data_IF_497833530019
#
_entry.id   IF_497833530019
#
_cell.length_a   1.000
_cell.length_b   1.000
_cell.length_c   1.000
_cell.angle_alpha   90.00
_cell.angle_beta   90.00
_cell.angle_gamma   90.00
#
_symmetry.space_group_name_H-M   'P 1'
#
loop_
_entity.id
_entity.type
_entity.pdbx_description
1 polymer ?
#
# COMPACT_ATOMS: atom_id res chain seq x y z
N UNK A 1 0.53 -14.37 -10.81
CA UNK A 1 1.89 -14.16 -10.37
C UNK A 1 1.44 -13.37 -9.07
N UNK A 2 2.39 -13.64 -8.08
CA UNK A 2 1.68 -13.11 -6.77
C UNK A 2 2.32 -11.57 -6.47
N UNK A 3 1.98 -10.43 -7.00
CA UNK A 3 2.33 -9.25 -7.04
C UNK A 3 1.65 -8.06 -7.38
N UNK A 4 1.78 -6.79 -6.74
CA UNK A 4 0.80 -5.73 -6.60
C UNK A 4 0.58 -5.46 -7.86
N UNK A 5 -0.46 -4.96 -8.30
CA UNK A 5 -1.05 -4.13 -9.50
C UNK A 5 -1.55 -2.99 -8.82
N UNK A 6 -1.12 -1.77 -9.55
CA UNK A 6 -1.77 -0.42 -9.14
C UNK A 6 -1.67 1.05 -9.64
N UNK A 7 -2.19 1.16 -10.36
CA UNK A 7 -2.29 2.54 -11.34
C UNK A 7 -2.98 3.59 -11.33
N UNK A 8 -2.21 4.55 -11.29
CA UNK A 8 -3.47 6.20 -11.60
C UNK A 8 -3.83 6.85 -12.56
N UNK A 9 -4.11 7.55 -12.87
CA UNK A 9 -4.23 8.66 -14.33
C UNK A 9 -5.48 9.38 -13.98
N UNK A 10 -5.34 10.77 -14.58
CA UNK A 10 -6.32 11.58 -14.71
C UNK A 10 -6.43 12.37 -15.89
N UNK A 11 -7.94 12.26 -16.03
CA UNK A 11 -8.70 12.45 -17.48
C UNK A 11 -8.93 13.84 -17.72
N UNK A 12 -9.05 14.65 -18.66
CA UNK A 12 -9.80 15.24 -18.85
C UNK A 12 -10.90 15.23 -19.97
N UNK A 13 -11.85 16.23 -20.00
CA UNK A 13 -13.54 16.57 -20.90
C UNK A 13 -13.10 16.17 -22.19
N UNK A 14 -11.90 17.12 -22.35
CA UNK A 14 -11.46 17.09 -24.30
C UNK A 14 -10.90 15.08 -24.16
N UNK A 15 -11.27 14.22 -25.65
CA UNK A 15 -10.52 13.45 -25.72
C UNK A 15 -8.63 13.66 -25.79
N UNK A 16 -8.45 12.17 -25.23
CA UNK A 16 -6.80 12.42 -25.66
C UNK A 16 -6.58 11.84 -27.14
N UNK A 17 -5.26 11.19 -27.62
CA UNK A 17 -5.09 10.87 -29.07
C UNK A 17 -5.49 9.39 -28.85
N UNK A 18 -5.67 8.97 -28.26
CA UNK A 18 -6.72 7.25 -27.91
C UNK A 18 -8.32 7.31 -27.76
N UNK A 19 -8.72 8.19 -27.77
CA UNK A 19 -10.34 8.77 -28.03
C UNK A 19 -10.75 9.01 -26.51
N UNK A 20 -9.85 8.73 -25.10
CA UNK A 20 -10.07 8.40 -23.93
C UNK A 20 -10.31 10.18 -23.21
N UNK A 21 -11.39 10.32 -22.97
CA UNK A 21 -11.98 11.16 -21.92
C UNK A 21 -12.80 11.09 -20.86
N UNK A 22 -12.96 11.95 -19.64
CA UNK A 22 -13.84 11.62 -18.75
C UNK A 22 -15.09 11.05 -19.29
N UNK A 23 -15.83 11.09 -20.10
CA UNK A 23 -17.06 10.37 -20.38
C UNK A 23 -16.68 9.33 -20.90
N UNK A 24 -15.43 8.91 -21.69
CA UNK A 24 -15.26 7.53 -22.18
C UNK A 24 -15.05 6.69 -20.97
N UNK A 25 -14.14 7.59 -20.09
CA UNK A 25 -13.86 5.99 -18.88
C UNK A 25 -15.26 6.18 -18.20
N UNK A 26 -16.06 7.04 -17.78
CA UNK A 26 -17.22 6.99 -17.12
C UNK A 26 -18.22 5.68 -17.53
N UNK A 27 -18.41 5.88 -18.86
CA UNK A 27 -19.06 4.66 -19.87
C UNK A 27 -18.16 3.26 -19.76
N UNK A 28 -16.80 3.07 -19.84
CA UNK A 28 -16.46 1.92 -19.47
C UNK A 28 -16.68 1.40 -18.25
N UNK A 29 -16.26 2.36 -17.31
CA UNK A 29 -16.66 1.92 -16.15
C UNK A 29 -18.52 1.25 -15.77
N UNK A 30 -19.02 1.90 -16.27
CA UNK A 30 -20.31 1.75 -16.42
C UNK A 30 -21.08 0.30 -17.43
N UNK A 31 -20.00 -0.33 -18.55
CA UNK A 31 -19.68 -1.48 -19.46
C UNK A 31 -20.90 -0.62 -20.34
N UNK A 32 -20.82 0.33 -20.67
CA UNK A 32 -21.63 0.96 -22.13
C UNK A 32 -21.33 0.06 -23.16
N UNK A 33 -21.58 -0.24 -23.84
CA UNK A 33 -20.92 -0.84 -25.23
C UNK A 33 -19.94 -0.12 -25.88
N UNK A 34 -20.10 0.86 -26.38
CA UNK A 34 -19.09 1.83 -27.10
C UNK A 34 -17.78 1.59 -26.71
N UNK A 35 -17.90 1.56 -25.07
CA UNK A 35 -16.81 1.96 -24.30
C UNK A 35 -15.91 0.57 -23.84
N UNK A 36 -17.00 -0.79 -24.16
CA UNK A 36 -16.52 -2.01 -23.35
C UNK A 36 -16.34 -3.11 -24.38
N UNK A 37 -16.01 -2.60 -25.90
CA UNK A 37 -15.44 -3.39 -26.95
C UNK A 37 -14.63 -4.50 -26.85
N UNK A 38 -13.95 -4.31 -25.52
CA UNK A 38 -12.55 -5.03 -24.75
C UNK A 38 -13.24 -6.36 -23.86
N UNK A 39 -14.39 -6.43 -23.49
CA UNK A 39 -14.77 -7.14 -22.33
C UNK A 39 -16.48 -8.04 -23.06
N UNK A 40 -15.56 -9.78 -23.55
CA UNK A 40 -16.72 -10.51 -24.11
C UNK A 40 -18.02 -10.37 -23.35
N UNK A 41 -18.26 -10.86 -22.15
CA UNK A 41 -19.39 -10.27 -21.49
C UNK A 41 -19.63 -9.16 -20.53
N UNK A 42 -19.80 -7.87 -20.69
CA UNK A 42 -20.00 -7.45 -20.01
C UNK A 42 -21.22 -7.42 -19.06
N UNK A 43 -20.61 -7.10 -17.87
CA UNK A 43 -21.34 -7.16 -16.25
C UNK A 43 -21.39 -5.64 -15.91
N UNK A 44 -22.92 -5.54 -14.98
CA UNK A 44 -22.63 -4.10 -14.30
C UNK A 44 -21.58 -4.34 -13.40
N UNK A 45 -20.92 -3.00 -12.77
CA UNK A 45 -20.29 -2.54 -12.13
C UNK A 45 -20.72 -3.44 -11.07
N UNK A 46 -19.95 -3.81 -9.48
CA UNK A 46 -20.86 -3.43 -7.58
C UNK A 46 -19.61 -2.90 -7.58
N UNK A 47 -20.94 -1.83 -7.14
CA UNK A 47 -20.25 -0.65 -5.79
C UNK A 47 -19.75 -1.05 -4.44
N UNK A 48 -18.51 -1.24 -4.33
CA UNK A 48 -17.71 -1.52 -3.11
C UNK A 48 -17.77 -0.43 -2.18
N UNK A 49 -17.74 1.02 -2.24
CA UNK A 49 -17.92 2.29 -1.80
C UNK A 49 -18.63 3.15 -2.25
N UNK A 50 -19.09 3.94 -1.42
CA UNK A 50 -19.51 5.43 -1.94
C UNK A 50 -20.81 5.18 -2.99
N UNK A 51 -20.52 6.17 -4.10
CA UNK A 51 -22.00 6.24 -5.10
C UNK A 51 -21.62 5.21 -6.35
N UNK A 52 -23.11 5.04 -7.11
CA UNK A 52 -23.06 4.00 -8.29
C UNK A 52 -22.24 5.36 -9.60
N UNK A 53 -21.51 4.97 -10.92
CA UNK A 53 -21.19 5.63 -11.74
C UNK A 53 -22.10 6.55 -12.34
N UNK A 54 -23.16 6.39 -12.38
CA UNK A 54 -23.80 7.36 -12.88
C UNK A 54 -23.98 8.77 -11.83
N UNK A 55 -24.19 8.48 -10.84
CA UNK A 55 -24.07 9.57 -9.85
C UNK A 55 -22.46 10.40 -9.66
N UNK A 56 -21.56 9.24 -10.13
CA UNK A 56 -20.19 10.30 -10.33
C UNK A 56 -20.10 10.98 -11.35
N UNK A 57 -20.77 10.50 -12.45
CA UNK A 57 -20.48 11.38 -13.72
C UNK A 57 -21.96 12.86 -13.49
N UNK A 58 -22.84 12.55 -12.86
CA UNK A 58 -23.54 13.66 -12.72
C UNK A 58 -22.76 15.06 -11.44
N UNK A 59 -22.32 13.99 -10.73
CA UNK A 59 -21.30 15.25 -9.75
C UNK A 59 -19.90 15.92 -10.58
N UNK A 60 -19.57 15.15 -11.15
CA UNK A 60 -18.29 15.44 -12.22
C UNK A 60 -19.41 16.86 -12.72
N UNK A 61 -20.01 16.54 -13.86
CA UNK A 61 -20.52 17.42 -14.94
C UNK A 61 -21.63 18.36 -14.11
N UNK A 62 -22.00 18.74 -13.01
CA UNK A 62 -22.30 19.76 -11.86
C UNK A 62 -21.41 20.17 -11.84
N UNK A 63 -20.25 19.88 -10.85
CA UNK A 63 -18.89 20.54 -10.65
C UNK A 63 -18.04 21.51 -11.93
N UNK A 64 -17.82 20.41 -12.93
CA UNK A 64 -17.19 20.95 -14.09
C UNK A 64 -17.92 22.14 -14.80
N UNK A 65 -19.01 22.04 -14.32
CA UNK A 65 -20.15 23.17 -15.34
C UNK A 65 -19.52 24.40 -14.02
N UNK A 66 -19.63 24.66 -12.86
CA UNK A 66 -19.86 25.67 -12.07
C UNK A 66 -18.16 26.00 -11.89
N UNK A 67 -17.08 25.03 -12.62
CA UNK A 67 -15.95 25.34 -12.44
C UNK A 67 -14.90 27.02 -12.77
N UNK A 68 -14.46 27.50 -12.18
CA UNK A 68 -14.37 28.84 -12.79
C UNK A 68 -12.23 28.96 -12.58
N UNK A 69 -11.51 29.24 -13.52
CA UNK A 69 -10.16 29.64 -13.27
C UNK A 69 -9.77 31.29 -13.70
N UNK A 70 -9.11 31.75 -12.28
CA UNK A 70 -8.92 32.73 -13.09
C UNK A 70 -7.96 33.48 -14.21
N UNK A 71 -8.73 34.65 -14.88
CA UNK A 71 -7.70 34.45 -16.32
C UNK A 71 -6.76 36.21 -16.01
N UNK A 72 -6.73 36.41 -17.33
CA UNK A 72 -6.14 37.66 -17.29
C UNK A 72 -6.58 39.11 -16.71
N UNK A 73 -6.04 39.84 -15.74
CA UNK A 73 -6.54 40.65 -14.90
C UNK A 73 -7.75 40.24 -14.12
N UNK A 74 -7.81 39.21 -13.84
CA UNK A 74 -8.08 38.93 -12.43
C UNK A 74 -9.90 38.27 -12.93
N UNK A 75 -10.69 38.25 -14.51
CA UNK A 75 -11.66 38.00 -14.26
C UNK A 75 -11.85 36.65 -14.39
N UNK A 76 -12.93 36.20 -13.61
CA UNK A 76 -13.06 34.34 -14.16
C UNK A 76 -13.45 34.34 -15.15
N UNK A 77 -12.97 32.50 -15.65
CA UNK A 77 -13.51 32.70 -17.12
C UNK A 77 -13.61 30.57 -16.73
N UNK A 78 -14.47 30.29 -17.27
CA UNK A 78 -14.84 28.36 -17.16
C UNK A 78 -13.20 27.94 -17.22
N UNK A 79 -13.26 26.62 -16.86
CA UNK A 79 -11.97 25.61 -17.05
C UNK A 79 -12.35 25.44 -18.38
N UNK A 80 -10.48 25.38 -18.89
CA UNK A 80 -10.60 24.51 -20.51
C UNK A 80 -10.73 23.20 -20.16
N UNK A 81 -11.40 22.64 -21.65
CA UNK A 81 -11.93 21.19 -21.88
C UNK A 81 -10.64 20.47 -21.55
N UNK A 82 -9.61 20.79 -21.79
CA UNK A 82 -8.08 20.18 -21.54
C UNK A 82 -7.46 19.76 -20.17
N UNK A 83 -8.38 20.35 -19.53
CA UNK A 83 -8.04 20.83 -17.87
C UNK A 83 -8.49 18.87 -17.20
N UNK A 84 -7.46 18.33 -16.40
CA UNK A 84 -7.56 17.49 -15.77
C UNK A 84 -8.70 17.32 -14.66
N UNK A 85 -9.89 16.81 -14.85
CA UNK A 85 -11.05 17.06 -13.70
C UNK A 85 -11.63 15.80 -13.34
N UNK A 86 -11.04 14.73 -13.30
CA UNK A 86 -11.63 13.03 -12.85
C UNK A 86 -9.77 12.63 -12.82
N UNK A 87 -9.64 12.16 -11.69
CA UNK A 87 -8.91 11.17 -11.22
C UNK A 87 -9.18 9.66 -11.10
N UNK A 88 -8.24 8.99 -11.32
CA UNK A 88 -8.87 7.27 -11.27
C UNK A 88 -7.41 6.86 -10.76
N UNK A 89 -7.93 5.52 -10.08
CA UNK A 89 -6.82 4.67 -9.46
C UNK A 89 -7.71 3.46 -9.60
N UNK A 90 -7.08 2.30 -10.46
CA UNK A 90 -6.53 1.14 -10.73
C UNK A 90 -5.98 -0.35 -10.21
N UNK A 91 -6.45 -0.99 -9.28
CA UNK A 91 -5.72 -1.88 -8.77
C UNK A 91 -6.47 -3.52 -9.00
N UNK A 92 -5.46 -4.14 -9.18
CA UNK A 92 -5.80 -5.56 -9.51
C UNK A 92 -5.12 -6.84 -8.85
N UNK A 93 -6.16 -7.67 -8.70
CA UNK A 93 -5.33 -8.98 -7.92
C UNK A 93 -4.94 -9.83 -8.50
N UNK A 94 -3.80 -10.43 -8.44
CA UNK A 94 -3.03 -11.34 -9.22
C UNK A 94 -4.16 -12.73 -9.63
N UNK A 95 -5.09 -12.83 -9.08
CA UNK A 95 -5.94 -14.05 -8.85
C UNK A 95 -6.98 -13.58 -9.73
N UNK A 96 -7.41 -14.76 -11.05
CA UNK A 96 -8.42 -14.53 -11.76
C UNK A 96 -9.65 -15.06 -11.06
N UNK A 97 -11.06 -14.05 -11.83
CA UNK A 97 -11.87 -14.15 -11.42
C UNK A 97 -12.59 -15.46 -11.26
N UNK A 98 -12.10 -16.59 -12.47
CA UNK A 98 -12.67 -18.17 -12.23
C UNK A 98 -11.56 -18.91 -11.10
N UNK A 99 -10.64 -18.42 -10.84
CA UNK A 99 -9.98 -18.88 -9.38
C UNK A 99 -10.71 -18.57 -8.24
N UNK A 100 -10.94 -17.00 -7.85
CA UNK A 100 -11.90 -16.38 -6.82
C UNK A 100 -13.30 -17.15 -7.07
N UNK A 101 -14.04 -17.63 -7.92
CA UNK A 101 -15.10 -18.40 -7.96
C UNK A 101 -14.83 -19.44 -7.10
N UNK A 102 -14.13 -20.62 -7.85
CA UNK A 102 -13.39 -21.64 -7.40
C UNK A 102 -13.18 -22.30 -6.19
N UNK A 103 -12.77 -21.08 -5.40
CA UNK A 103 -11.88 -21.56 -4.35
C UNK A 103 -12.22 -20.49 -3.12
N UNK A 104 -13.13 -20.92 -2.12
CA UNK A 104 -13.38 -19.86 -0.97
C UNK A 104 -12.48 -18.94 -0.17
N UNK A 105 -11.49 -19.76 -0.42
CA UNK A 105 -10.22 -19.27 0.51
C UNK A 105 -9.63 -18.05 -0.06
N UNK A 106 -9.48 -18.15 -1.69
CA UNK A 106 -9.02 -17.43 -2.53
C UNK A 106 -9.87 -15.84 -2.84
N UNK A 107 -11.67 -16.79 -2.27
CA UNK A 107 -12.11 -15.22 -2.23
C UNK A 107 -12.05 -14.75 -1.43
N UNK A 108 -11.96 -15.25 0.05
CA UNK A 108 -11.68 -14.58 1.40
C UNK A 108 -10.18 -13.75 1.35
N UNK A 109 -9.60 -14.27 0.99
CA UNK A 109 -8.00 -13.72 0.54
C UNK A 109 -8.40 -12.00 -0.27
N UNK A 110 -8.90 -12.10 -1.61
CA UNK A 110 -9.66 -11.16 -2.64
C UNK A 110 -10.66 -10.12 -1.16
N UNK A 111 -11.70 -10.54 -0.64
CA UNK A 111 -11.97 -9.72 0.03
C UNK A 111 -11.18 -8.96 1.00
N UNK A 112 -10.28 -9.65 1.65
CA UNK A 112 -9.07 -8.69 2.72
C UNK A 112 -8.46 -7.78 2.05
N UNK A 113 -7.65 -7.56 0.65
CA UNK A 113 -7.15 -7.31 -0.38
C UNK A 113 -8.42 -5.93 -0.69
N UNK A 114 -9.13 -6.10 -0.92
CA UNK A 114 -10.40 -5.03 -1.18
C UNK A 114 -10.77 -4.15 -0.20
N UNK A 115 -11.30 -4.66 1.27
CA UNK A 115 -11.25 -4.01 2.31
C UNK A 115 -9.99 -3.33 2.35
N UNK A 116 -8.78 -3.60 2.39
CA UNK A 116 -7.35 -2.94 2.42
C UNK A 116 -7.40 -1.61 1.69
N UNK A 117 -7.83 -1.97 0.33
CA UNK A 117 -7.73 -1.37 -0.47
C UNK A 117 -8.50 -0.30 -0.89
N UNK A 118 -9.55 -0.68 -0.04
CA UNK A 118 -10.59 0.79 0.10
C UNK A 118 -9.92 1.90 0.82
N UNK A 119 -9.82 0.91 2.29
CA UNK A 119 -8.90 1.88 3.41
C UNK A 119 -7.69 2.94 2.47
N UNK A 120 -7.24 1.97 2.24
CA UNK A 120 -5.72 3.33 2.17
C UNK A 120 -6.48 4.24 0.95
N UNK A 121 -7.51 3.93 0.00
CA UNK A 121 -8.12 4.78 -1.30
C UNK A 121 -8.59 6.22 -0.11
N UNK A 122 -9.02 5.74 0.73
CA UNK A 122 -9.95 6.51 1.51
C UNK A 122 -8.81 7.42 2.13
N UNK A 123 -7.87 7.30 2.67
CA UNK A 123 -6.69 7.33 3.63
C UNK A 123 -6.17 8.92 2.24
N UNK A 124 -5.98 8.40 1.46
CA UNK A 124 -4.92 9.09 0.39
C UNK A 124 -5.61 9.96 0.08
N UNK A 125 -7.54 10.02 -0.51
CA UNK A 125 -7.84 10.74 -1.09
C UNK A 125 -9.32 11.08 -0.41
N UNK A 126 -9.48 11.06 1.10
CA UNK A 126 -10.56 11.91 1.87
C UNK A 126 -11.64 11.90 0.65
N UNK A 127 -12.80 12.63 1.33
CA UNK A 127 -13.62 13.22 0.56
C UNK A 127 -13.64 13.22 -0.59
N UNK A 128 -12.33 13.57 -1.42
CA UNK A 128 -12.20 13.31 -3.16
C UNK A 128 -12.90 12.28 -3.60
N UNK A 129 -13.04 11.38 -2.96
CA UNK A 129 -12.95 9.76 -3.06
C UNK A 129 -14.69 9.71 -3.37
N UNK A 130 -14.90 9.50 -4.66
CA UNK A 130 -16.75 9.10 -5.00
C UNK A 130 -17.06 8.21 -5.10
N UNK A 131 -16.52 7.13 -5.65
CA UNK A 131 -17.04 5.65 -5.82
C UNK A 131 -15.79 4.57 -5.78
N UNK A 132 -15.52 3.53 -5.58
CA UNK A 132 -15.19 2.32 -6.10
C UNK A 132 -16.36 1.06 -6.06
N UNK A 133 -15.38 0.61 -7.73
CA UNK A 133 -16.49 -0.32 -8.20
C UNK A 133 -15.51 -1.18 -8.58
N UNK A 134 -15.98 -2.64 -8.79
CA UNK A 134 -15.23 -3.82 -8.65
C UNK A 134 -15.99 -4.31 -10.09
N UNK A 135 -15.27 -4.76 -11.21
CA UNK A 135 -15.53 -5.20 -12.26
C UNK A 135 -15.28 -7.05 -12.11
N UNK A 136 -15.90 -7.70 -12.73
CA UNK A 136 -15.43 -9.16 -12.49
C UNK A 136 -15.90 -9.95 -13.43
N UNK A 137 -16.02 -9.35 -14.92
CA UNK A 137 -16.36 -9.31 -16.44
C UNK A 137 -15.04 -9.31 -16.93
N UNK A 138 -13.80 -9.55 -16.64
CA UNK A 138 -12.70 -9.25 -17.12
C UNK A 138 -11.60 -10.39 -16.67
N UNK A 139 -10.66 -10.78 -16.74
CA UNK A 139 -9.49 -11.92 -16.81
C UNK A 139 -9.24 -11.63 -14.78
N UNK A 140 -9.08 -10.92 -14.40
CA UNK A 140 -8.49 -10.44 -13.45
C UNK A 140 -9.05 -9.58 -12.60
N UNK A 141 -9.40 -10.04 -11.07
CA UNK A 141 -10.32 -9.12 -10.29
C UNK A 141 -9.60 -7.99 -9.50
N UNK A 142 -10.50 -7.17 -10.24
CA UNK A 142 -9.91 -5.49 -10.35
C UNK A 142 -11.23 -4.61 -9.44
N UNK A 143 -10.51 -3.40 -8.97
CA UNK A 143 -11.11 -2.68 -8.98
C UNK A 143 -10.94 -1.23 -9.45
N UNK A 144 -11.94 -0.26 -9.56
CA UNK A 144 -11.68 0.98 -9.67
C UNK A 144 -11.78 2.09 -8.81
N UNK A 145 -11.38 3.33 -8.74
CA UNK A 145 -11.59 4.09 -8.01
C UNK A 145 -11.64 5.12 -8.48
N UNK A 146 -12.70 6.42 -8.39
CA UNK A 146 -12.95 7.41 -9.02
C UNK A 146 -13.18 8.85 -8.14
N UNK A 147 -11.70 9.65 -8.26
CA UNK A 147 -11.66 10.58 -6.92
C UNK A 147 -11.93 12.18 -7.95
N UNK A 148 -13.20 12.90 -7.24
CA UNK A 148 -13.50 13.97 -8.04
C UNK A 148 -13.19 15.61 -7.23
N UNK A 149 -12.28 16.27 -7.94
CA UNK A 149 -11.99 17.62 -6.70
C UNK A 149 -12.89 18.57 -6.36
N UNK A 150 -13.95 17.94 -6.24
CA UNK A 150 -15.52 18.85 -6.04
C UNK A 150 -15.01 19.85 -4.92
N UNK A 151 -13.81 19.83 -3.93
CA UNK A 151 -13.99 21.24 -3.18
C UNK A 151 -12.73 22.34 -3.62
N UNK A 152 -12.45 21.63 -5.01
CA UNK A 152 -11.62 22.48 -6.06
C UNK A 152 -11.96 23.64 -6.38
N UNK A 153 -12.57 25.14 -6.47
CA UNK A 153 -13.76 25.44 -7.54
C UNK A 153 -12.57 25.27 -9.00
N UNK A 154 -11.46 25.64 -8.96
CA UNK A 154 -11.11 25.00 -10.65
C UNK A 154 -10.90 23.54 -10.72
N UNK A 155 -11.49 22.83 -10.20
CA UNK A 155 -11.93 21.46 -10.08
C UNK A 155 -10.20 20.51 -10.91
N UNK A 156 -8.81 20.81 -10.62
CA UNK A 156 -7.79 20.28 -10.84
C UNK A 156 -7.78 18.76 -10.41
N UNK A 157 -8.21 17.75 -11.03
CA UNK A 157 -7.84 16.75 -10.70
C UNK A 157 -6.37 16.24 -10.39
N UNK A 158 -5.29 17.11 -11.42
CA UNK A 158 -3.98 16.85 -11.26
C UNK A 158 -2.99 17.24 -9.62
N UNK A 159 -3.89 17.90 -8.83
CA UNK A 159 -3.50 17.80 -7.21
C UNK A 159 -3.87 16.29 -6.61
N UNK A 160 -4.17 15.43 -6.80
CA UNK A 160 -3.83 14.15 -6.45
C UNK A 160 -2.96 13.29 -6.83
N UNK A 161 -2.47 13.67 -7.92
CA UNK A 161 -1.47 12.90 -8.96
C UNK A 161 -0.07 12.99 -8.05
N UNK A 162 0.85 12.34 -7.60
CA UNK A 162 2.08 12.55 -6.65
C UNK A 162 2.65 12.98 -7.62
N UNK A 163 2.77 12.30 -8.39
CA UNK A 163 4.06 12.86 -9.61
C UNK A 163 4.15 13.82 -10.36
N UNK A 164 3.01 14.61 -10.86
CA UNK A 164 2.23 15.38 -11.56
C UNK A 164 2.66 16.68 -10.24
N UNK A 165 2.11 16.59 -9.33
CA UNK A 165 2.35 17.64 -8.26
C UNK A 165 3.82 17.92 -7.57
N UNK A 166 4.90 16.85 -7.43
CA UNK A 166 6.52 16.75 -7.33
C UNK A 166 7.10 17.29 -8.49
N UNK A 167 7.01 17.06 -9.42
CA UNK A 167 7.14 17.65 -11.54
C UNK A 167 6.47 18.99 -10.76
N UNK A 168 5.90 19.33 -10.71
CA UNK A 168 5.04 20.94 -10.92
C UNK A 168 6.01 21.50 -9.64
N UNK A 169 5.98 21.62 -8.09
CA UNK A 169 6.75 21.62 -7.28
C UNK A 169 8.70 21.97 -7.60
N UNK A 170 8.87 20.70 -8.37
CA UNK A 170 10.65 21.43 -8.68
C UNK A 170 10.48 22.53 -9.86
N UNK A 171 9.63 22.62 -10.67
CA UNK A 171 9.20 23.89 -11.81
C UNK A 171 9.16 24.87 -11.28
N UNK A 172 8.38 25.07 -10.27
CA UNK A 172 7.49 26.48 -9.07
C UNK A 172 9.09 26.67 -8.57
N UNK A 173 10.01 26.03 -8.35
CA UNK A 173 10.87 26.69 -7.86
C UNK A 173 12.13 27.11 -9.37
N UNK A 174 11.78 26.92 -10.40
CA UNK A 174 12.74 27.34 -11.13
C UNK A 174 14.61 26.58 -11.25
N UNK A 175 15.12 26.80 -11.97
CA UNK A 175 16.63 26.06 -12.55
C UNK A 175 17.23 26.70 -11.49
N UNK A 176 18.29 26.32 -10.95
CA UNK A 176 19.28 26.69 -10.15
C UNK A 176 20.46 27.49 -10.86
N UNK A 177 21.46 28.12 -10.20
CA UNK A 177 22.28 29.13 -10.84
C UNK A 177 23.02 28.49 -12.38
N UNK A 178 23.57 26.83 -12.00
CA UNK A 178 24.36 26.55 -12.90
C UNK A 178 23.24 25.46 -14.11
N UNK A 179 21.91 25.59 -14.11
CA UNK A 179 20.73 24.65 -14.53
C UNK A 179 20.24 25.25 -15.33
N UNK A 180 20.41 24.59 -16.60
CA UNK A 180 19.74 25.19 -18.01
C UNK A 180 18.36 24.22 -17.77
N UNK A 181 17.32 24.79 -18.78
CA UNK A 181 16.30 24.30 -18.52
C UNK A 181 15.64 22.70 -19.28
N UNK A 182 17.29 22.18 -19.63
CA UNK A 182 17.06 20.47 -20.00
C UNK A 182 17.35 19.89 -18.92
N UNK A 183 18.58 20.54 -17.76
CA UNK A 183 18.76 19.82 -16.28
C UNK A 183 17.87 19.97 -15.56
N UNK A 184 16.98 21.37 -15.65
CA UNK A 184 16.07 21.26 -14.66
C UNK A 184 14.48 20.67 -15.10
N UNK A 185 14.50 20.12 -16.29
CA UNK A 185 13.35 19.22 -16.92
C UNK A 185 13.66 17.39 -16.17
N UNK A 186 14.92 17.38 -16.30
CA UNK A 186 15.22 15.84 -15.73
C UNK A 186 15.01 15.84 -14.54
N UNK A 187 15.52 17.09 -13.27
CA UNK A 187 15.62 16.96 -12.21
C UNK A 187 13.74 16.52 -11.79
N UNK A 188 13.04 17.74 -12.81
CA UNK A 188 11.11 17.07 -12.03
C UNK A 188 10.68 16.03 -12.90
N UNK A 189 11.94 15.57 -13.27
CA UNK A 189 11.14 14.19 -13.82
C UNK A 189 11.79 12.89 -13.15
N UNK A 190 12.75 13.47 -12.33
CA UNK A 190 13.25 12.69 -11.23
C UNK A 190 12.72 12.67 -9.84
N UNK A 191 11.64 13.79 -9.76
CA UNK A 191 10.85 14.16 -8.29
C UNK A 191 9.57 13.24 -8.88
N UNK A 192 9.06 13.71 -10.56
CA UNK A 192 7.90 12.63 -10.94
C UNK A 192 7.87 10.90 -10.60
N UNK A 193 9.01 10.56 -10.45
CA UNK A 193 9.52 9.14 -10.42
C UNK A 193 9.72 8.76 -8.88
N UNK A 194 9.97 9.58 -8.42
CA UNK A 194 10.53 9.48 -6.99
C UNK A 194 9.04 9.47 -6.52
N UNK A 195 8.54 10.09 -6.05
CA UNK A 195 6.46 10.66 -5.87
C UNK A 195 6.05 9.47 -6.25
N UNK A 196 6.07 8.77 -7.57
CA UNK A 196 5.35 7.74 -7.93
C UNK A 196 5.77 6.42 -7.55
N UNK A 197 7.42 6.20 -7.24
CA UNK A 197 7.96 5.41 -6.31
C UNK A 197 6.93 4.89 -4.98
N UNK A 198 6.98 6.37 -4.64
CA UNK A 198 6.63 6.35 -2.76
C UNK A 198 5.45 6.29 -2.82
N UNK A 199 4.18 6.45 -3.60
CA UNK A 199 2.88 6.51 -3.94
C UNK A 199 2.83 4.59 -3.80
N UNK A 200 3.45 3.94 -4.72
CA UNK A 200 3.39 3.07 -5.14
C UNK A 200 3.87 1.83 -3.29
N UNK A 201 5.08 2.42 -3.24
CA UNK A 201 5.45 1.50 -1.84
C UNK A 201 4.52 2.04 -0.69
N UNK A 202 3.63 3.06 -0.10
CA UNK A 202 3.18 3.23 0.57
C UNK A 202 1.51 2.18 0.36
N UNK A 203 1.17 2.14 -0.70
CA UNK A 203 0.13 0.92 -1.22
C UNK A 203 0.86 -0.57 -1.07
N UNK A 204 1.99 -0.67 -1.28
CA UNK A 204 2.54 -1.89 -0.91
C UNK A 204 2.78 -2.34 0.52
N UNK A 205 3.07 -1.41 1.38
CA UNK A 205 2.95 -1.38 2.75
C UNK A 205 1.96 -1.78 3.26
N UNK A 206 0.77 -1.04 2.93
CA UNK A 206 -0.78 -0.85 3.53
C UNK A 206 -1.62 -2.13 3.27
N UNK A 207 -1.28 -2.47 1.42
CA UNK A 207 -2.13 -3.54 1.24
C UNK A 207 -1.33 -4.40 1.09
N UNK A 208 -0.86 -4.76 -0.14
CA UNK A 208 0.06 -5.93 -0.52
C UNK A 208 1.09 -6.67 0.22
N UNK A 209 1.73 -6.10 1.66
CA UNK A 209 2.04 -6.92 2.23
C UNK A 209 1.17 -7.46 3.58
N UNK A 210 0.35 -7.37 3.51
CA UNK A 210 -0.75 -8.01 4.62
C UNK A 210 -1.42 -9.03 3.71
N UNK A 211 -1.26 -8.67 2.54
CA UNK A 211 -1.92 -9.92 1.37
C UNK A 211 -1.11 -10.83 1.06
N UNK A 212 0.21 -11.12 1.35
CA UNK A 212 1.33 -11.55 0.93
C UNK A 212 2.01 -11.42 -0.77
N UNK A 213 1.62 -10.27 -0.95
CA UNK A 213 2.07 -9.66 -2.36
C UNK A 213 3.30 -9.35 -2.68
N UNK A 214 4.48 -9.68 -3.49
CA UNK A 214 5.15 -8.62 -3.49
C UNK A 214 5.22 -7.39 -4.46
N UNK A 215 6.21 -6.62 -4.24
CA UNK A 215 6.26 -5.01 -4.82
C UNK A 215 6.08 -5.20 -6.33
N UNK A 216 6.94 -5.90 -6.78
CA UNK A 216 7.33 -5.76 -8.26
C UNK A 216 7.43 -7.13 -8.53
N UNK A 217 6.61 -7.42 -10.07
CA UNK A 217 6.72 -8.85 -10.51
C UNK A 217 8.43 -9.35 -11.04
N UNK A 218 9.07 -10.27 -10.98
CA UNK A 218 10.23 -10.71 -11.28
C UNK A 218 11.15 -10.54 -12.92
N UNK A 219 9.80 -10.04 -13.64
CA UNK A 219 10.51 -9.47 -15.38
C UNK A 219 11.46 -8.04 -14.96
N UNK A 220 10.53 -7.49 -14.05
CA UNK A 220 11.06 -5.60 -13.84
C UNK A 220 13.01 -5.93 -13.06
N UNK A 221 12.86 -6.90 -12.44
CA UNK A 221 13.43 -7.36 -11.69
C UNK A 221 15.03 -8.05 -11.73
N UNK A 222 14.83 -8.76 -13.12
CA UNK A 222 15.22 -9.83 -13.72
C UNK A 222 15.85 -10.69 -12.80
N UNK A 223 14.63 -10.83 -11.91
CA UNK A 223 15.11 -12.27 -10.64
C UNK A 223 15.25 -13.42 -11.81
N UNK A 224 15.78 -14.84 -11.06
CA UNK A 224 15.62 -16.19 -11.21
C UNK A 224 14.84 -16.77 -11.09
N UNK A 225 14.36 -17.50 -11.76
CA UNK A 225 12.85 -18.28 -11.04
C UNK A 225 12.89 -18.86 -9.52
N UNK A 226 14.45 -19.26 -9.08
CA UNK A 226 14.69 -19.72 -7.79
C UNK A 226 14.31 -18.35 -6.75
N UNK A 227 15.04 -17.34 -7.15
CA UNK A 227 14.88 -16.14 -6.58
C UNK A 227 13.32 -15.16 -6.44
N UNK A 228 12.79 -15.62 -7.09
CA UNK A 228 11.33 -15.69 -7.58
C UNK A 228 10.32 -16.09 -6.37
N UNK A 229 10.52 -17.54 -6.14
CA UNK A 229 10.10 -18.37 -5.67
C UNK A 229 10.51 -17.69 -4.00
N UNK A 230 12.36 -17.80 -3.71
CA UNK A 230 12.23 -17.51 -2.74
C UNK A 230 11.41 -16.35 -1.86
N UNK A 231 11.42 -15.29 -2.56
CA UNK A 231 10.20 -13.96 -2.03
C UNK A 231 8.85 -14.27 -2.06
N UNK A 232 8.34 -14.83 -2.92
CA UNK A 232 6.90 -15.07 -3.03
C UNK A 232 6.44 -15.85 -1.60
N UNK A 233 7.94 -16.89 -1.53
CA UNK A 233 7.25 -17.71 0.04
C UNK A 233 7.87 -16.88 1.41
N UNK A 234 8.88 -15.49 1.43
CA UNK A 234 8.99 -14.80 2.27
C UNK A 234 7.41 -14.09 2.60
N UNK A 235 7.24 -13.53 1.48
CA UNK A 235 5.89 -12.38 1.20
C UNK A 235 4.74 -13.21 1.95
N UNK A 236 4.76 -14.69 1.82
CA UNK A 236 3.34 -15.52 2.54
C UNK A 236 3.78 -15.84 3.75
N UNK A 237 5.08 -16.06 4.18
CA UNK A 237 5.36 -15.96 5.56
C UNK A 237 4.86 -14.91 6.21
N UNK A 238 5.18 -13.82 6.19
CA UNK A 238 5.19 -12.44 6.40
C UNK A 238 3.48 -12.36 6.76
N UNK A 239 2.96 -12.41 6.04
CA UNK A 239 1.59 -12.77 5.61
C UNK A 239 1.05 -13.30 6.73
N UNK A 240 1.08 -14.73 6.76
CA UNK A 240 0.88 -15.87 8.09
C UNK A 240 1.62 -15.07 9.54
N UNK A 241 2.35 -14.11 9.19
CA UNK A 241 2.64 -13.61 10.77
C UNK A 241 2.16 -12.46 10.77
N UNK A 242 1.89 -11.51 10.08
CA UNK A 242 0.71 -10.77 10.50
C UNK A 242 -0.27 -11.02 10.73
N UNK A 243 -1.09 -12.06 10.42
CA UNK A 243 -2.15 -12.83 10.79
C UNK A 243 -2.49 -12.99 12.36
N UNK A 244 -1.15 -13.87 12.47
CA UNK A 244 -1.07 -14.56 13.77
C UNK A 244 -0.80 -13.14 14.62
N UNK A 245 -0.17 -12.10 14.39
CA UNK A 245 -0.17 -11.05 15.45
C UNK A 245 -1.39 -10.39 15.62
N UNK A 246 -2.50 -10.50 14.64
CA UNK A 246 -3.36 -9.88 14.29
C UNK A 246 -4.35 -10.78 15.64
N UNK A 247 -4.62 -11.76 15.69
CA UNK A 247 -4.97 -13.07 16.47
C UNK A 247 -4.52 -12.55 17.56
N UNK A 248 -3.19 -12.94 18.46
CA UNK A 248 -2.65 -12.25 19.63
C UNK A 248 -3.09 -11.08 20.10
N UNK A 249 -3.59 -10.11 18.84
CA UNK A 249 -4.05 -8.90 19.71
C UNK A 249 -5.49 -8.43 19.94
N UNK A 250 -6.16 -9.16 19.10
CA UNK A 250 -7.62 -9.73 19.63
C UNK A 250 -7.83 -10.21 20.78
N UNK A 251 -7.74 -11.00 21.00
CA UNK A 251 -7.38 -12.31 21.93
C UNK A 251 -6.94 -11.64 23.69
N UNK A 252 -6.03 -10.61 23.27
CA UNK A 252 -5.29 -9.85 24.50
C UNK A 252 -6.41 -8.47 24.59
N UNK A 253 -6.63 -8.11 23.71
CA UNK A 253 -7.95 -7.09 23.95
C UNK A 253 -8.97 -7.78 24.69
N UNK A 254 -9.81 -8.80 24.03
CA UNK A 254 -10.60 -9.41 24.27
C UNK A 254 -10.71 -9.77 25.88
N UNK A 255 -9.53 -9.95 26.44
CA UNK A 255 -8.98 -10.51 27.82
C UNK A 255 -9.26 -9.12 28.82
N UNK A 256 -8.21 -8.54 28.28
CA UNK A 256 -8.45 -7.12 29.05
C UNK A 256 -9.67 -6.52 29.17
N UNK A 257 -10.35 -6.51 27.97
CA UNK A 257 -12.03 -5.75 28.22
C UNK A 257 -12.38 -6.68 29.30
N UNK A 258 -12.56 -8.47 29.50
CA UNK A 258 -13.29 -8.93 30.45
C UNK A 258 -13.08 -8.82 31.76
N UNK A 259 -11.69 -8.81 31.50
CA UNK A 259 -10.98 -8.35 32.85
C UNK A 259 -11.37 -6.77 33.67
N UNK A 260 -11.97 -6.07 32.29
CA UNK A 260 -12.43 -4.89 33.25
C UNK A 260 -14.00 -4.92 33.55
N UNK A 261 -14.35 -5.69 32.60
CA UNK A 261 -15.94 -6.04 32.96
C UNK A 261 -15.90 -7.01 34.70
N UNK A 262 -14.95 -7.80 34.84
CA UNK A 262 -15.22 -8.70 36.15
C UNK A 262 -14.64 -7.57 37.43
N UNK A 263 -13.57 -6.56 37.18
CA UNK A 263 -13.76 -5.74 38.33
C UNK A 263 -14.49 -4.68 38.12
N UNK A 264 -15.34 -4.05 37.55
CA UNK A 264 -16.60 -3.43 37.85
C UNK A 264 -17.79 -4.18 37.81
N UNK A 265 -17.82 -5.50 37.81
CA UNK A 265 -18.89 -6.09 38.58
C UNK A 265 -18.46 -6.43 39.84
N UNK A 266 -17.30 -6.49 40.54
CA UNK A 266 -16.98 -6.64 41.32
C UNK A 266 -16.89 -5.21 42.52
N UNK A 267 -16.78 -4.09 41.84
CA UNK A 267 -16.94 -3.04 42.40
C UNK A 267 -18.63 -2.71 42.60
N UNK A 268 -19.43 -2.90 42.01
CA UNK A 268 -20.73 -3.28 42.32
C UNK A 268 -21.46 -3.89 43.01
N UNK A 269 -21.17 -5.19 43.00
CA UNK A 269 -20.97 -6.18 44.60
C UNK A 269 -20.80 -5.64 45.47
N UNK A 270 -19.31 -4.96 46.06
CA UNK A 270 -18.77 -4.91 46.95
C UNK A 270 -19.46 -3.14 47.88
N UNK A 271 -20.66 -2.59 46.88
CA UNK A 271 -21.42 -1.32 47.06
C UNK A 271 -22.59 -1.62 47.33
N UNK A 272 -22.69 -3.08 47.14
CA UNK A 272 -24.32 -3.43 47.48
C UNK A 272 -24.20 -4.06 48.62
N UNK A 273 -23.08 -4.72 49.36
CA UNK A 273 -23.10 -5.56 50.25
C UNK A 273 -22.25 -4.17 51.33
N UNK A 274 -21.88 -3.10 51.08
CA UNK A 274 -21.62 -1.95 51.98
C UNK A 274 -23.12 -1.50 52.18
N UNK A 275 -23.97 -1.47 51.18
CA UNK A 275 -25.14 -1.06 51.33
C UNK A 275 -26.23 -1.67 52.58
N UNK A 276 -26.10 -3.12 52.19
CA UNK A 276 -26.87 -4.23 53.01
C UNK A 276 -26.33 -4.21 54.21
N UNK A 277 -25.05 -4.01 54.62
CA UNK A 277 -24.21 -3.91 55.35
C UNK A 277 -24.35 -2.40 56.65
N UNK A 278 -24.86 -1.60 56.08
CA UNK A 278 -25.36 -0.28 56.63
C UNK A 278 -26.94 -0.04 57.13
N UNK A 279 -27.66 -0.50 56.00
CA UNK A 279 -29.12 -1.36 56.39
C UNK A 279 -29.29 -1.52 57.66
N UNK A 280 -28.38 -2.89 57.71
CA UNK A 280 -28.39 -3.76 58.89
C UNK A 280 -28.03 -3.38 60.51
N UNK A 281 -26.99 -2.60 60.43
CA UNK A 281 -26.68 -1.54 61.63
C UNK A 281 -27.16 -1.75 62.31
N UNK A 282 -28.58 -1.27 62.08
CA UNK A 282 -29.78 -1.11 63.19
C UNK A 282 -29.90 -2.43 64.41
N UNK A 283 -29.41 -2.35 65.64
CA UNK A 283 -30.00 -3.25 66.35
C UNK A 283 -30.00 -4.55 66.35
N UNK A 284 -28.74 -5.59 66.75
CA UNK A 284 -28.27 -6.72 66.79
C UNK A 284 -27.63 -7.23 65.48
N UNK A 285 -26.69 -6.43 65.25
CA UNK A 285 -25.77 -7.00 63.53
C UNK A 285 -24.59 -6.93 64.42
N UNK A 286 -23.61 -7.27 65.43
CA UNK A 286 -22.82 -7.19 66.03
C UNK A 286 -22.07 -8.53 65.80
N UNK A 287 -23.01 -10.15 66.26
CA UNK A 287 -22.61 -11.24 66.25
C UNK A 287 -22.83 -11.54 64.62
N UNK A 288 -23.45 -11.06 63.94
CA UNK A 288 -23.26 -11.87 62.62
C UNK A 288 -22.38 -11.31 62.09
N UNK A 289 -21.81 -10.17 61.79
CA UNK A 289 -20.87 -9.58 61.11
C UNK A 289 -19.68 -10.08 61.50
N UNK A 290 -19.13 -10.67 62.27
CA UNK A 290 -18.22 -11.58 62.80
C UNK A 290 -17.90 -12.32 61.85
N UNK A 291 -18.95 -13.44 61.90
CA UNK A 291 -19.53 -14.64 60.89
C UNK A 291 -19.21 -14.66 59.64
N UNK A 292 -19.54 -13.39 58.81
CA UNK A 292 -19.32 -13.08 57.53
C UNK A 292 -17.69 -12.47 57.08
N UNK A 293 -16.93 -11.72 58.04
CA UNK A 293 -16.54 -11.41 58.21
C UNK A 293 -15.07 -12.31 57.96
N UNK A 294 -15.45 -13.34 58.70
CA UNK A 294 -14.26 -14.60 58.20
C UNK A 294 -14.35 -15.29 57.12
N UNK A 295 -15.82 -15.55 56.62
CA UNK A 295 -16.30 -15.86 55.16
C UNK A 295 -15.95 -15.08 54.26
N UNK A 296 -16.12 -13.76 54.16
CA UNK A 296 -15.34 -12.71 53.33
C UNK A 296 -13.99 -12.57 53.58
N UNK A 297 -13.35 -12.95 54.17
CA UNK A 297 -12.07 -13.02 54.19
C UNK A 297 -11.50 -14.72 53.59
N UNK A 298 -11.71 -15.27 53.63
CA UNK A 298 -11.53 -16.78 53.57
C UNK A 298 -11.94 -17.31 51.23
N UNK A 299 -12.91 -15.72 51.34
CA UNK A 299 -13.01 -16.19 49.78
C UNK A 299 -12.30 -14.59 49.09
N UNK A 300 -11.74 -13.41 50.06
CA UNK A 300 -10.91 -12.75 49.44
C UNK A 300 -9.60 -13.72 49.02
N UNK A 301 -9.31 -14.50 49.98
CA UNK A 301 -7.88 -14.89 49.90
C UNK A 301 -7.55 -15.96 49.06
N UNK A 302 -8.75 -16.55 48.71
CA UNK A 302 -8.81 -17.66 47.53
C UNK A 302 -8.41 -17.03 46.39
N UNK A 303 -9.69 -15.73 46.24
CA UNK A 303 -9.41 -15.05 44.97
C UNK A 303 -8.40 -14.58 44.48
N UNK A 304 -7.13 -13.97 45.53
CA UNK A 304 -6.23 -13.38 45.82
C UNK A 304 -5.49 -14.62 45.42
N UNK A 305 -5.38 -15.96 45.64
CA UNK A 305 -4.40 -17.04 45.44
C UNK A 305 -4.97 -17.01 44.03
N UNK A 306 -5.74 -17.42 43.40
CA UNK A 306 -6.48 -17.73 41.94
C UNK A 306 -5.82 -16.76 41.48
N UNK A 307 -5.90 -15.22 41.44
CA UNK A 307 -5.08 -13.91 40.68
C UNK A 307 -3.84 -13.99 40.56
N UNK A 308 -3.16 -14.23 41.58
CA UNK A 308 -1.77 -14.55 41.75
C UNK A 308 -1.45 -15.66 40.83
N UNK A 309 -1.90 -16.89 40.62
CA UNK A 309 -1.45 -18.09 40.16
C UNK A 309 -1.70 -17.29 39.01
N UNK A 310 -3.13 -16.40 37.89
CA UNK A 310 -3.42 -16.35 36.83
C UNK A 310 -2.26 -15.16 36.35
N UNK A 311 -1.80 -14.61 37.36
CA UNK A 311 -0.81 -13.17 37.09
C UNK A 311 0.41 -13.79 36.90
N UNK A 312 0.95 -15.13 37.41
CA UNK A 312 2.15 -15.76 37.49
C UNK A 312 2.13 -16.22 36.33
N UNK A 313 1.01 -17.08 35.66
CA UNK A 313 1.29 -17.73 34.19
C UNK A 313 1.14 -16.66 32.76
N UNK A 314 0.14 -15.62 33.12
CA UNK A 314 0.45 -14.80 31.99
C UNK A 314 1.91 -13.94 32.09
N UNK A 315 2.39 -13.28 33.24
CA UNK A 315 3.99 -12.93 33.47
C UNK A 315 4.56 -14.52 32.74
N UNK A 316 4.75 -15.45 32.79
CA UNK A 316 5.83 -16.24 32.45
C UNK A 316 5.48 -16.80 30.95
N UNK A 317 3.77 -16.71 30.20
CA UNK A 317 3.64 -16.37 28.99
C UNK A 317 4.80 -15.11 27.89
N UNK A 318 4.35 -14.35 29.06
CA UNK A 318 4.87 -13.00 28.12
C UNK A 318 6.84 -12.66 28.53
N UNK A 319 6.99 -13.32 29.17
CA UNK A 319 8.63 -13.74 29.14
C UNK A 319 8.77 -14.58 28.36
N UNK A 320 8.21 -15.67 27.83
CA UNK A 320 8.47 -16.30 26.82
C UNK A 320 7.95 -16.39 25.72
N UNK A 321 7.23 -15.44 25.37
CA UNK A 321 6.60 -14.43 24.28
C UNK A 321 7.94 -13.81 23.75
N UNK A 322 8.17 -12.95 24.67
CA UNK A 322 9.72 -11.63 24.62
C UNK A 322 10.99 -12.17 24.13
N UNK A 323 11.03 -13.84 24.88
CA UNK A 323 12.32 -14.31 24.33
C UNK A 323 12.33 -14.74 22.92
N UNK A 324 11.18 -15.43 22.61
CA UNK A 324 10.86 -15.96 20.89
C UNK A 324 10.99 -14.95 19.71
N UNK A 325 10.37 -13.30 20.51
CA UNK A 325 10.14 -12.33 19.36
C UNK A 325 11.89 -12.10 19.68
N UNK A 326 12.56 -11.91 20.64
CA UNK A 326 14.41 -11.80 20.97
C UNK A 326 15.08 -12.47 19.84
N UNK A 327 14.48 -13.87 20.04
CA UNK A 327 15.79 -14.74 18.83
C UNK A 327 15.10 -14.22 17.21
N UNK A 328 13.94 -14.45 17.11
CA UNK A 328 13.70 -13.85 15.89
C UNK A 328 13.86 -12.46 15.61
N UNK A 329 14.09 -11.25 16.31
CA UNK A 329 14.89 -10.31 15.39
C UNK A 329 16.20 -10.56 15.33
N UNK A 330 16.87 -11.13 16.43
CA UNK A 330 18.46 -11.47 15.94
C UNK A 330 18.68 -12.51 15.15
N UNK A 331 18.21 -13.46 14.62
CA UNK A 331 17.70 -13.97 13.15
C UNK A 331 17.91 -12.97 11.88
N UNK A 332 16.61 -12.36 12.16
CA UNK A 332 16.43 -11.66 11.25
C UNK A 332 17.74 -10.00 10.71
N UNK A 333 18.14 -10.10 11.93
CA UNK A 333 19.63 -8.93 11.69
C UNK A 333 20.75 -9.63 11.45
N UNK A 334 21.03 -11.24 11.60
CA UNK A 334 21.68 -11.54 10.93
C UNK A 334 21.46 -12.28 9.31
N UNK A 335 20.35 -12.19 9.00
CA UNK A 335 19.84 -12.55 7.88
C UNK A 335 20.06 -11.46 6.92
N UNK A 336 19.54 -10.15 7.48
CA UNK A 336 19.96 -8.68 6.90
C UNK A 336 21.63 -8.13 7.08
N UNK A 337 22.35 -8.88 7.46
CA UNK A 337 23.81 -8.24 7.55
C UNK A 337 24.28 -9.51 6.41
N UNK A 338 24.04 -10.81 6.39
CA UNK A 338 23.86 -11.82 5.45
C UNK A 338 23.66 -10.98 4.21
N UNK A 339 22.64 -10.71 3.33
CA UNK A 339 22.21 -10.13 2.63
C UNK A 339 22.84 -8.76 2.21
N UNK A 340 23.35 -7.80 3.37
CA UNK A 340 24.14 -6.77 2.72
C UNK A 340 25.40 -6.94 2.63
N UNK A 341 26.43 -8.12 2.86
CA UNK A 341 27.71 -8.57 2.42
C UNK A 341 27.33 -9.07 1.31
N UNK A 342 26.57 -10.37 0.92
CA UNK A 342 26.07 -10.50 -0.75
C UNK A 342 26.16 -9.31 -1.60
N UNK A 343 25.23 -8.42 -0.81
CA UNK A 343 25.20 -7.04 -2.20
C UNK A 343 26.03 -6.27 -2.63
N UNK A 344 26.85 -5.93 -1.45
CA UNK A 344 28.09 -5.40 -1.18
C UNK A 344 29.57 -6.27 -2.19
N UNK A 345 29.36 -7.70 -2.22
CA UNK A 345 30.28 -8.37 -2.92
C UNK A 345 30.02 -8.48 -4.39
N UNK A 346 28.64 -8.84 -4.42
CA UNK A 346 27.79 -8.35 -5.75
C UNK A 346 28.34 -6.95 -7.00
N UNK A 347 28.40 -6.15 -5.85
CA UNK A 347 28.64 -4.59 -6.78
C UNK A 347 30.30 -4.87 -6.97
N UNK A 348 30.91 -5.15 -5.94
CA UNK A 348 32.46 -5.20 -6.21
C UNK A 348 32.77 -6.25 -7.58
N UNK A 349 32.21 -7.36 -7.62
CA UNK A 349 32.38 -8.16 -9.23
C UNK A 349 31.38 -7.33 -10.24
N UNK A 350 30.38 -6.66 -9.98
CA UNK A 350 30.36 -5.86 -10.79
C UNK A 350 31.03 -4.96 -11.34
N UNK A 351 31.91 -4.14 -10.25
CA UNK A 351 33.05 -2.97 -11.23
C UNK A 351 34.03 -3.72 -11.50
N UNK A 352 34.27 -5.13 -11.43
CA UNK A 352 35.80 -5.75 -11.74
C UNK A 352 35.34 -6.14 -13.50
N UNK A 353 34.28 -6.19 -13.70
CA UNK A 353 33.43 -6.85 -14.44
C UNK A 353 33.37 -5.53 -15.48
N UNK A 354 33.26 -4.26 -15.04
CA UNK A 354 33.34 -3.20 -16.10
C UNK A 354 34.22 -3.01 -16.38
N UNK A 355 35.17 -2.54 -15.29
CA UNK A 355 36.67 -2.64 -15.35
C UNK A 355 37.30 -3.37 -16.55
N UNK A 356 36.95 -4.89 -16.50
CA UNK A 356 37.51 -5.60 -17.45
C UNK A 356 37.15 -5.20 -18.55
N UNK A 357 35.49 -5.18 -19.32
CA UNK A 357 34.94 -5.02 -20.51
C UNK A 357 35.63 -3.67 -21.18
N UNK A 358 36.33 -2.35 -20.05
CA UNK A 358 36.54 -1.22 -20.42
C UNK A 358 37.95 -1.50 -21.05
N UNK A 359 38.63 -2.99 -20.61
CA UNK A 359 39.77 -3.07 -20.80
C UNK A 359 39.72 -3.94 -22.26
N UNK A 360 38.76 -4.67 -22.40
CA UNK A 360 38.58 -5.31 -23.40
C UNK A 360 38.50 -4.32 -24.64
N UNK A 361 37.31 -3.18 -24.19
CA UNK A 361 37.23 -1.98 -25.36
C UNK A 361 38.52 -1.22 -25.56
N UNK A 362 39.67 -1.19 -24.96
CA UNK A 362 41.15 -0.21 -25.22
C UNK A 362 41.61 -1.41 -26.05
N UNK A 363 41.81 -2.58 -25.69
CA UNK A 363 42.38 -3.66 -26.25
C UNK A 363 42.35 -3.61 -27.58
N UNK A 364 40.61 -4.20 -27.85
CA UNK A 364 40.09 -4.33 -29.39
C UNK A 364 40.59 -2.73 -30.25
N UNK A 365 40.45 -1.74 -29.37
CA UNK A 365 40.58 -0.23 -30.35
C UNK A 365 42.21 -0.53 -30.78
N UNK A 366 43.02 -0.76 -29.80
CA UNK A 366 44.34 -0.83 -30.02
C UNK A 366 44.98 -2.05 -31.12
N UNK A 367 44.13 -2.93 -30.88
CA UNK A 367 43.89 -3.86 -31.96
C UNK A 367 43.66 -3.57 -33.69
N UNK A 368 42.58 -2.73 -33.28
CA UNK A 368 42.04 -2.15 -34.64
C UNK A 368 43.21 -1.17 -35.33
N UNK A 369 43.55 -0.52 -34.36
CA UNK A 369 44.35 0.40 -34.96
C UNK A 369 45.31 -0.19 -35.93
N UNK A 370 46.19 -1.03 -35.41
CA UNK A 370 47.27 -1.43 -35.23
C UNK A 370 47.44 -2.56 -36.94
N UNK A 371 45.98 -3.15 -37.45
CA UNK A 371 45.94 -3.29 -38.46
C UNK A 371 45.26 -2.71 -39.53
N UNK A 372 44.96 -1.43 -38.89
CA UNK A 372 45.40 -0.25 -40.07
C UNK A 372 46.63 0.43 -40.36
N UNK A 373 47.47 -0.07 -39.60
CA UNK A 373 49.00 0.68 -40.58
C UNK A 373 49.39 0.06 -41.41
N UNK A 374 49.64 1.03 -42.85
CA UNK A 374 49.70 0.62 -44.14
C UNK A 374 51.10 -0.16 -43.97
N UNK A 375 51.37 -1.52 -44.23
CA UNK A 375 52.66 -2.42 -44.35
C UNK A 375 53.69 -1.71 -45.48
N UNK A 376 54.82 -1.38 -44.54
CA UNK A 376 55.80 -0.70 -45.49
C UNK A 376 56.38 -1.84 -46.95
N UNK A 377 56.09 -0.80 -48.01
CA UNK A 377 56.37 -1.46 -49.25
C UNK A 377 58.12 -1.77 -49.10
N UNK A 378 58.10 -3.24 -49.63
CA UNK A 378 59.83 -3.17 -49.77
C UNK A 378 60.42 -3.01 -50.81
N UNK A 379 61.72 -1.76 -50.44
CA UNK A 379 62.58 -0.91 -51.20
C UNK A 379 63.08 -1.78 -52.45
N UNK A 380 62.80 -0.84 -53.70
CA UNK A 380 63.14 -1.72 -54.96
C UNK A 380 64.74 -1.37 -54.89
N UNK A 381 64.79 -2.34 -54.92
CA UNK A 381 66.08 -2.82 -55.97
C UNK A 381 66.76 -2.25 -56.87
N UNK A 382 67.93 -1.58 -56.46
CA UNK A 382 68.78 -0.32 -58.00
C UNK A 382 69.13 -1.50 -59.10
N UNK A 383 68.90 -1.88 -59.61
CA UNK A 383 69.55 -2.35 -61.14
C UNK A 383 70.68 -1.72 -61.97
N UNK A 384 71.32 -2.22 -62.43
CA UNK A 384 73.14 -1.64 -62.66
C UNK A 384 73.08 -0.73 -63.92
#
# INVERSE_FOLDING_TARGET
MAYQFIHLESWSRKPDVAGRSTDFILDEASRKPIASVHVADPKPPTVIFGVGIDEVRQMHDAAAAAAMTPGARGKLRKIASTQKTLHTVVASHPYTVEEVRADSKKAEDVRDWERRTVAWLREQYGSALKSVVRHTDEQQWHIHAYVLPTHDPEMRAGAYHPGVVAKKAVKAKGARDDEDGKALNKRADAAYKAAMRGWQDSYHQAVAVPCGLTRLGPSRRRLTREEWKAEKAQAKALQNAIERAAVVKRQGQAYIDRARADAAAIKTDAAQVKASAARLAGIGGAVRAVADGIQESRIRSEIRREFARDLAAAKAAAVKAKSEAGRERASLREAEKRASEQRHAFRQQGQRLASAQQEIHKLSKALAAALDEPTPTPGGVPTP
#
